data_IF_930222167051
#
_entry.id   IF_930222167051
#
_cell.length_a   1.000
_cell.length_b   1.000
_cell.length_c   1.000
_cell.angle_alpha   90.00
_cell.angle_beta   90.00
_cell.angle_gamma   90.00
#
_symmetry.space_group_name_H-M   'P 1'
#
loop_
_entity.id
_entity.type
_entity.pdbx_description
1 polymer ?
#
# COMPACT_ATOMS: atom_id res chain seq x y z
N UNK A 1 -47.77 -6.65 31.63
CA UNK A 1 -47.95 -8.22 31.36
C UNK A 1 -46.96 -8.38 30.45
N UNK A 2 -46.33 -9.61 30.25
CA UNK A 2 -45.45 -9.80 29.47
C UNK A 2 -45.35 -10.86 28.02
N UNK A 3 -44.03 -11.18 27.46
CA UNK A 3 -43.65 -12.52 26.61
C UNK A 3 -44.23 -11.86 24.72
N UNK A 4 -43.37 -11.89 23.89
CA UNK A 4 -41.89 -12.86 24.01
C UNK A 4 -41.01 -12.13 22.51
N UNK A 5 -40.12 -11.94 22.72
CA UNK A 5 -38.66 -12.83 22.45
C UNK A 5 -38.78 -13.59 21.15
N UNK A 6 -37.52 -13.01 20.63
CA UNK A 6 -36.24 -14.42 19.60
C UNK A 6 -36.78 -14.65 18.70
N UNK A 7 -36.12 -13.96 17.23
CA UNK A 7 -35.68 -15.41 16.92
C UNK A 7 -34.60 -14.26 15.93
N UNK A 8 -33.01 -14.29 16.32
CA UNK A 8 -31.91 -13.65 15.41
C UNK A 8 -31.87 -14.44 14.06
N UNK A 9 -31.09 -13.66 13.03
CA UNK A 9 -30.38 -14.39 12.06
C UNK A 9 -29.95 -13.30 11.03
N UNK A 10 -29.19 -12.11 11.38
CA UNK A 10 -27.89 -11.70 10.26
C UNK A 10 -27.30 -12.45 9.80
N UNK A 11 -27.12 -12.96 9.06
CA UNK A 11 -25.67 -13.51 8.33
C UNK A 11 -24.78 -12.71 8.16
N UNK A 12 -23.60 -12.49 8.92
CA UNK A 12 -22.82 -11.58 8.29
C UNK A 12 -21.41 -12.61 8.23
N UNK A 13 -20.83 -13.13 7.18
CA UNK A 13 -19.49 -13.52 6.85
C UNK A 13 -19.05 -12.23 6.12
N UNK A 14 -18.44 -11.88 6.83
CA UNK A 14 -16.83 -11.91 6.91
C UNK A 14 -16.06 -11.05 5.19
N UNK A 15 -15.56 -9.95 4.91
CA UNK A 15 -13.94 -9.48 5.08
C UNK A 15 -13.06 -8.52 4.97
N UNK A 16 -12.25 -8.25 5.99
CA UNK A 16 -12.06 -7.06 5.65
C UNK A 16 -10.66 -7.06 5.02
N UNK A 17 -10.94 -5.97 4.07
CA UNK A 17 -10.46 -6.09 2.77
C UNK A 17 -9.57 -3.93 3.24
N UNK A 18 -8.91 -3.62 4.04
CA UNK A 18 -8.41 -2.80 4.39
C UNK A 18 -7.11 -2.21 3.84
N UNK A 19 -7.01 -1.41 2.68
CA UNK A 19 -6.17 -0.90 2.05
C UNK A 19 -5.74 0.26 2.71
N UNK A 20 -4.84 0.08 3.60
CA UNK A 20 -3.87 1.03 4.13
C UNK A 20 -3.82 2.11 3.11
N UNK A 21 -4.06 3.26 3.19
CA UNK A 21 -3.22 4.17 2.50
C UNK A 21 -2.08 5.24 3.11
N UNK A 22 -0.59 4.79 2.80
CA UNK A 22 0.46 5.58 3.57
C UNK A 22 0.81 6.96 3.21
N UNK A 23 0.71 7.71 3.72
CA UNK A 23 1.13 9.09 3.23
C UNK A 23 2.36 9.54 3.98
N UNK A 24 3.94 9.53 3.59
CA UNK A 24 5.15 10.31 3.94
C UNK A 24 4.30 11.44 3.67
N UNK A 25 4.33 12.50 4.88
CA UNK A 25 4.60 13.53 5.08
C UNK A 25 6.37 14.08 5.51
N UNK A 26 7.12 14.66 4.67
CA UNK A 26 8.44 14.31 5.04
C UNK A 26 8.96 15.27 6.24
N UNK A 27 9.67 14.22 6.74
CA UNK A 27 10.97 14.62 7.77
C UNK A 27 12.31 15.04 6.51
N UNK A 28 12.31 16.50 6.71
CA UNK A 28 13.62 17.18 5.67
C UNK A 28 14.88 16.17 5.89
N UNK A 29 14.99 14.93 4.80
CA UNK A 29 16.48 14.46 4.46
C UNK A 29 16.66 15.89 3.47
N UNK A 30 18.03 16.81 3.55
CA UNK A 30 18.26 18.13 2.45
C UNK A 30 18.62 17.69 0.82
N UNK A 31 18.14 16.46 0.41
CA UNK A 31 18.27 16.03 -1.13
C UNK A 31 16.73 16.31 -1.03
N UNK A 32 16.41 16.20 -0.35
CA UNK A 32 14.42 16.27 -1.00
C UNK A 32 13.68 17.34 -0.96
N UNK A 33 13.97 18.61 -1.25
CA UNK A 33 13.80 20.23 -1.24
C UNK A 33 12.27 20.37 -1.40
N UNK A 34 11.54 20.40 -0.31
CA UNK A 34 10.10 20.70 0.02
C UNK A 34 9.47 19.59 -1.13
N UNK A 35 9.80 18.68 -1.33
CA UNK A 35 8.88 17.39 -2.30
C UNK A 35 8.22 16.11 -1.23
N UNK A 36 6.81 15.83 -1.40
CA UNK A 36 6.38 15.14 -0.66
C UNK A 36 6.23 13.94 -1.68
N UNK A 37 6.19 12.56 -1.27
CA UNK A 37 5.97 11.27 -2.23
C UNK A 37 5.22 10.82 -1.51
N UNK A 38 4.24 10.51 -2.47
CA UNK A 38 3.06 9.16 -2.36
C UNK A 38 3.05 8.13 -2.14
N UNK A 39 2.93 7.09 -1.43
CA UNK A 39 3.02 5.68 -1.28
C UNK A 39 1.74 4.79 -0.85
N UNK A 40 1.18 3.62 -1.80
CA UNK A 40 0.42 2.72 -1.19
C UNK A 40 0.81 1.62 -1.28
N UNK A 41 0.52 0.85 0.08
CA UNK A 41 0.68 -0.55 0.05
C UNK A 41 -0.25 -1.34 -0.07
N UNK A 42 0.30 -2.76 -0.14
CA UNK A 42 -0.86 -4.11 0.21
C UNK A 42 -1.84 -3.97 -0.83
N UNK A 43 -1.87 -3.54 -1.82
CA UNK A 43 -2.27 -3.34 -3.66
C UNK A 43 -4.15 -3.45 -2.90
N UNK A 44 -4.55 -2.65 -2.92
CA UNK A 44 -6.35 -2.57 -2.90
C UNK A 44 -7.05 -3.52 -3.94
N UNK A 45 -8.02 -3.80 -3.78
CA UNK A 45 -9.02 -4.40 -4.83
C UNK A 45 -9.29 -3.61 -6.52
N UNK A 46 -8.91 -4.12 -7.31
CA UNK A 46 -8.77 -3.97 -8.55
C UNK A 46 -9.61 -2.42 -9.04
N UNK A 47 -10.90 -2.57 -8.60
CA UNK A 47 -12.02 -1.64 -8.42
C UNK A 47 -11.48 -0.15 -7.96
N UNK A 48 -10.76 -0.21 -6.57
CA UNK A 48 -10.32 0.50 -6.00
C UNK A 48 -8.70 1.39 -6.16
N UNK A 49 -8.13 0.77 -6.56
CA UNK A 49 -7.04 0.66 -7.45
C UNK A 49 -7.62 1.53 -8.74
N UNK A 50 -8.12 1.26 -9.34
CA UNK A 50 -8.51 1.73 -10.77
C UNK A 50 -9.15 3.33 -10.24
N UNK A 51 -10.38 3.30 -9.37
CA UNK A 51 -10.36 4.86 -9.14
C UNK A 51 -9.27 5.59 -8.03
N UNK A 52 -8.51 5.31 -7.46
CA UNK A 52 -7.33 5.39 -6.88
C UNK A 52 -6.22 6.00 -8.21
N UNK A 53 -6.04 5.71 -9.22
CA UNK A 53 -5.47 5.86 -10.69
C UNK A 53 -5.97 6.82 -11.39
N UNK A 54 -7.25 7.06 -10.94
CA UNK A 54 -7.90 8.29 -11.83
C UNK A 54 -7.70 9.50 -11.11
N UNK A 55 -8.05 9.85 -9.71
CA UNK A 55 -7.54 10.38 -9.16
C UNK A 55 -6.16 10.92 -8.75
N UNK A 56 -5.01 9.63 -8.95
CA UNK A 56 -3.83 10.82 -9.86
C UNK A 56 -3.21 11.04 -11.01
N UNK A 57 -4.09 10.72 -11.75
CA UNK A 57 -4.13 11.37 -13.46
C UNK A 57 -4.51 12.48 -13.18
N UNK A 58 -5.93 13.04 -12.53
CA UNK A 58 -6.29 14.09 -12.38
C UNK A 58 -5.76 15.04 -11.73
N UNK A 59 -4.95 15.25 -10.53
CA UNK A 59 -3.77 15.78 -10.10
C UNK A 59 -2.74 15.86 -10.85
N UNK A 60 -2.17 15.53 -11.79
CA UNK A 60 -1.00 15.07 -12.31
C UNK A 60 0.04 14.36 -11.42
N UNK A 61 -0.07 13.94 -10.52
CA UNK A 61 0.95 12.77 -9.54
C UNK A 61 0.90 11.41 -9.53
N UNK A 62 2.43 10.96 -9.58
CA UNK A 62 3.00 9.73 -9.59
C UNK A 62 3.37 9.51 -7.98
N UNK A 63 3.08 7.90 -7.92
CA UNK A 63 3.24 7.60 -6.74
C UNK A 63 3.88 5.91 -6.92
N UNK A 64 4.29 6.09 -5.48
CA UNK A 64 5.00 4.35 -5.42
C UNK A 64 3.52 3.58 -4.86
N UNK A 65 3.59 1.87 -5.36
CA UNK A 65 3.04 0.89 -5.28
C UNK A 65 3.54 -0.26 -4.71
N UNK A 66 3.38 -0.45 -3.15
CA UNK A 66 4.39 -1.83 -2.73
C UNK A 66 3.21 -2.87 -2.80
N UNK A 67 3.64 -3.90 -3.53
CA UNK A 67 2.49 -5.08 -4.05
C UNK A 67 2.95 -6.10 -3.41
N UNK A 68 1.66 -7.25 -2.26
CA UNK A 68 1.46 -8.31 -2.03
C UNK A 68 1.84 -9.36 -2.71
N UNK A 69 2.40 -10.15 -3.16
CA UNK A 69 2.74 -11.20 -4.23
C UNK A 69 1.74 -11.92 -4.42
N UNK A 70 0.68 -12.71 -2.94
CA UNK A 70 0.03 -13.29 -3.14
C UNK A 70 -1.70 -12.63 -3.25
N UNK A 71 -1.91 -11.34 -2.86
CA UNK A 71 -3.09 -10.61 -3.79
C UNK A 71 -2.79 -10.80 -5.25
N UNK A 72 -1.73 -10.26 -5.53
CA UNK A 72 -1.69 -10.41 -7.13
C UNK A 72 -1.80 -11.53 -8.02
N UNK A 73 -1.27 -12.69 -7.11
CA UNK A 73 -1.70 -14.17 -7.97
C UNK A 73 -2.97 -14.69 -7.43
N UNK A 74 -3.78 -13.80 -6.97
CA UNK A 74 -5.38 -14.03 -6.57
C UNK A 74 -5.91 -13.18 -7.57
N UNK A 75 -5.53 -12.61 -8.31
CA UNK A 75 -6.46 -12.02 -9.53
C UNK A 75 -6.47 -12.19 -10.34
N UNK A 76 -6.91 -12.07 -11.76
CA UNK A 76 -6.94 -12.47 -12.65
C UNK A 76 -5.35 -12.30 -14.05
N UNK A 77 -4.52 -13.24 -14.42
CA UNK A 77 -3.70 -12.93 -15.11
C UNK A 77 -2.65 -12.43 -14.12
N UNK A 78 -2.74 -13.07 -12.98
CA UNK A 78 -1.68 -12.76 -11.64
C UNK A 78 -1.39 -10.87 -11.73
N UNK A 79 -2.28 -10.20 -11.65
CA UNK A 79 -2.66 -8.76 -11.45
C UNK A 79 -2.16 -8.07 -12.83
N UNK A 80 -1.49 -8.67 -13.92
CA UNK A 80 -0.99 -7.76 -14.89
C UNK A 80 -1.48 -6.76 -15.53
N UNK A 81 -2.62 -6.62 -15.77
CA UNK A 81 -3.16 -5.59 -16.21
C UNK A 81 -3.29 -4.94 -15.04
N UNK A 82 -3.48 -4.68 -14.13
CA UNK A 82 -3.01 -3.51 -13.07
C UNK A 82 -1.98 -3.17 -12.87
N UNK A 83 -1.19 -3.90 -12.93
CA UNK A 83 0.80 -3.30 -13.19
C UNK A 83 0.77 -2.78 -13.98
N UNK A 84 0.29 -3.20 -15.66
CA UNK A 84 0.37 -2.38 -16.49
C UNK A 84 -0.12 -1.10 -16.15
N UNK A 85 -1.83 -0.99 -15.98
CA UNK A 85 -2.37 0.12 -15.63
C UNK A 85 -1.23 1.35 -14.54
N UNK A 86 -0.99 0.62 -13.52
CA UNK A 86 0.07 1.74 -12.58
C UNK A 86 1.53 2.14 -13.66
N UNK A 87 1.95 1.46 -14.50
CA UNK A 87 2.95 1.66 -14.98
C UNK A 87 2.83 2.92 -16.10
N UNK A 88 1.73 2.21 -16.80
CA UNK A 88 0.62 3.26 -17.81
C UNK A 88 0.87 4.95 -17.31
N UNK A 89 0.35 4.95 -15.98
CA UNK A 89 0.19 6.26 -15.02
C UNK A 89 1.39 6.70 -14.59
N UNK A 90 2.57 5.95 -14.99
CA UNK A 90 4.17 7.03 -14.45
C UNK A 90 4.24 6.25 -13.44
N UNK A 91 3.64 5.54 -12.66
CA UNK A 91 3.85 4.86 -11.22
C UNK A 91 5.43 4.01 -11.01
N UNK A 92 5.32 4.23 -10.17
CA UNK A 92 6.54 3.07 -9.31
C UNK A 92 6.60 1.90 -8.67
N UNK A 93 6.70 0.86 -8.88
CA UNK A 93 6.27 -0.52 -8.72
C UNK A 93 7.25 -1.07 -7.07
N UNK A 94 6.99 -1.52 -5.81
CA UNK A 94 8.11 -2.00 -5.38
C UNK A 94 7.66 -3.23 -4.49
N UNK A 95 8.18 -4.08 -3.89
CA UNK A 95 7.97 -5.30 -3.50
C UNK A 95 7.48 -5.46 -1.74
N UNK A 96 6.11 -5.60 -1.67
CA UNK A 96 6.00 -5.96 -0.09
C UNK A 96 5.51 -7.28 0.43
N UNK A 97 6.19 -8.09 0.17
CA UNK A 97 6.37 -9.15 0.30
C UNK A 97 5.69 -10.14 -0.76
N UNK A 98 5.61 -11.52 -0.35
CA UNK A 98 4.52 -12.12 -1.17
C UNK A 98 3.70 -12.92 0.32
N UNK A 99 3.23 -13.14 1.61
CA UNK A 99 2.29 -13.45 1.78
C UNK A 99 2.57 -12.19 3.11
N UNK A 100 2.98 -11.06 3.12
CA UNK A 100 2.89 -10.24 3.88
C UNK A 100 3.35 -10.22 5.69
N UNK A 101 4.72 -11.59 5.66
CA UNK A 101 4.58 -11.88 7.15
C UNK A 101 5.44 -10.71 7.83
N UNK A 102 5.59 -10.52 9.31
CA UNK A 102 6.78 -9.96 10.05
C UNK A 102 8.30 -10.57 9.55
N UNK A 103 9.01 -9.79 8.82
CA UNK A 103 10.39 -10.45 8.34
C UNK A 103 11.08 -10.80 9.95
N UNK A 104 11.28 -10.04 10.88
CA UNK A 104 12.25 -10.24 12.10
C UNK A 104 11.59 -11.73 12.81
N UNK A 105 10.60 -12.36 12.02
CA UNK A 105 9.95 -13.66 12.96
C UNK A 105 10.30 -14.86 11.69
N UNK A 106 10.86 -14.09 10.22
CA UNK A 106 11.35 -15.21 9.70
C UNK A 106 12.67 -15.64 9.59
N UNK A 107 13.07 -17.12 9.05
CA UNK A 107 14.89 -16.94 8.76
C UNK A 107 15.12 -16.04 7.64
N UNK A 108 16.51 -16.48 6.95
CA UNK A 108 16.75 -15.91 5.86
C UNK A 108 16.48 -16.20 4.68
N UNK A 109 16.75 -17.51 4.61
CA UNK A 109 15.61 -18.18 4.03
C UNK A 109 14.37 -18.10 3.78
N UNK A 110 13.47 -17.73 4.80
CA UNK A 110 11.91 -17.49 4.15
C UNK A 110 11.67 -16.08 4.14
N UNK A 111 12.44 -15.04 4.02
CA UNK A 111 12.72 -13.43 3.53
C UNK A 111 13.13 -13.48 2.05
N UNK A 112 14.05 -14.21 1.76
CA UNK A 112 14.57 -14.48 0.34
C UNK A 112 13.38 -14.73 -0.22
N UNK A 113 12.66 -15.75 0.09
CA UNK A 113 11.39 -17.06 -0.57
C UNK A 113 10.14 -16.07 -0.83
N UNK A 114 10.04 -14.77 0.41
CA UNK A 114 8.77 -14.21 0.30
C UNK A 114 9.25 -12.69 -0.72
N UNK A 115 10.68 -12.56 -0.54
CA UNK A 115 11.10 -11.28 -1.88
C UNK A 115 10.72 -11.65 -3.32
N UNK A 116 11.52 -13.22 -3.43
CA UNK A 116 11.33 -13.67 -4.80
C UNK A 116 10.04 -13.92 -5.30
N UNK A 117 9.82 -14.91 -4.77
CA UNK A 117 8.02 -15.00 -5.21
C UNK A 117 7.51 -13.92 -5.54
N UNK A 118 7.29 -12.89 -4.84
CA UNK A 118 6.95 -11.30 -5.61
C UNK A 118 7.47 -10.78 -6.61
N UNK A 119 9.05 -10.58 -6.45
CA UNK A 119 9.69 -10.23 -7.81
C UNK A 119 9.59 -11.25 -9.16
N UNK A 120 8.81 -12.61 -9.10
CA UNK A 120 8.88 -13.06 -10.22
C UNK A 120 7.61 -12.50 -10.96
N UNK A 121 6.47 -11.73 -10.53
CA UNK A 121 5.31 -11.29 -10.46
C UNK A 121 5.34 -10.28 -11.17
N UNK A 122 6.52 -9.25 -10.32
CA UNK A 122 6.34 -7.84 -11.06
C UNK A 122 7.67 -7.39 -11.69
N UNK A 123 8.70 -8.57 -11.97
CA UNK A 123 9.44 -8.15 -13.27
C UNK A 123 9.76 -7.56 -14.44
N UNK A 124 8.57 -8.01 -15.10
CA UNK A 124 7.74 -6.79 -16.06
C UNK A 124 7.57 -5.47 -16.13
N UNK A 125 7.41 -5.43 -14.54
CA UNK A 125 7.07 -3.70 -13.67
C UNK A 125 7.57 -3.06 -13.26
N UNK A 126 8.82 -3.71 -12.58
CA UNK A 126 9.40 -2.64 -11.72
C UNK A 126 10.81 -3.22 -12.46
N UNK A 127 11.31 -1.99 -12.32
CA UNK A 127 12.89 -1.67 -12.97
C UNK A 127 13.93 -1.48 -11.74
N UNK A 128 12.98 -1.04 -10.36
CA UNK A 128 14.10 -1.02 -9.54
C UNK A 128 13.61 -1.77 -8.19
N UNK A 129 14.65 -2.45 -7.70
CA UNK A 129 14.88 -3.34 -6.27
C UNK A 129 14.27 -2.57 -4.86
N UNK A 130 12.83 -1.86 -4.94
CA UNK A 130 12.66 -0.91 -3.98
C UNK A 130 11.57 -2.41 -3.20
N UNK A 131 11.70 -2.19 -1.37
CA UNK A 131 11.22 -3.25 -0.68
C UNK A 131 10.70 -2.06 0.13
N UNK A 132 9.44 -2.32 0.94
CA UNK A 132 9.15 -2.03 1.88
C UNK A 132 8.81 -3.22 2.86
N UNK A 133 8.98 -3.48 3.98
CA UNK A 133 9.11 -4.79 4.90
C UNK A 133 7.58 -4.61 5.22
N UNK A 134 6.61 -5.57 5.60
CA UNK A 134 5.92 -6.04 6.12
C UNK A 134 5.12 -4.82 7.38
N UNK A 135 4.40 -4.07 7.77
CA UNK A 135 4.36 -2.98 8.65
C UNK A 135 5.28 -2.77 9.23
N UNK A 136 6.58 -2.40 8.38
CA UNK A 136 7.44 -1.84 8.63
C UNK A 136 8.80 -2.01 9.25
N UNK A 137 8.53 -3.72 10.07
CA UNK A 137 9.14 -4.55 10.81
C UNK A 137 10.88 -4.89 10.30
N UNK A 138 12.00 -4.30 10.80
CA UNK A 138 13.35 -4.57 10.54
C UNK A 138 14.26 -4.56 11.32
N UNK A 139 14.53 -5.63 11.72
CA UNK A 139 15.92 -5.70 12.67
C UNK A 139 17.30 -5.41 11.86
N UNK A 140 18.36 -5.32 12.37
CA UNK A 140 19.54 -4.79 11.88
C UNK A 140 20.08 -6.44 10.77
N UNK A 141 19.38 -7.46 11.27
CA UNK A 141 19.53 -8.69 10.64
C UNK A 141 18.86 -8.76 9.15
N UNK A 142 17.53 -8.04 9.13
CA UNK A 142 16.74 -7.99 8.02
C UNK A 142 16.96 -6.77 7.23
N UNK A 143 17.73 -5.27 7.70
CA UNK A 143 18.45 -4.82 6.90
C UNK A 143 19.56 -4.81 6.50
N UNK A 144 20.39 -5.74 7.01
CA UNK A 144 21.28 -6.20 6.49
C UNK A 144 21.20 -7.29 4.96
N UNK A 145 20.47 -8.56 5.05
CA UNK A 145 20.08 -8.66 4.52
C UNK A 145 19.58 -8.42 3.10
N UNK A 146 18.30 -7.28 3.37
CA UNK A 146 18.04 -6.68 2.27
C UNK A 146 18.82 -5.51 1.42
N UNK A 147 20.04 -4.82 2.35
CA UNK A 147 21.13 -4.71 1.42
C UNK A 147 21.95 -5.68 0.73
N UNK A 148 22.21 -6.90 0.93
CA UNK A 148 22.95 -8.14 0.46
C UNK A 148 22.30 -8.06 -0.54
N UNK A 149 20.82 -8.31 -0.64
CA UNK A 149 20.44 -8.39 -1.93
C UNK A 149 20.34 -7.73 -3.12
N UNK A 150 20.87 -6.31 -2.78
CA UNK A 150 20.40 -5.08 -3.70
C UNK A 150 19.34 -4.11 -3.44
N UNK A 151 18.26 -4.51 -2.57
CA UNK A 151 17.34 -3.91 -2.42
C UNK A 151 17.65 -2.94 -1.56
N UNK A 152 16.95 -1.35 -1.77
CA UNK A 152 16.62 -0.27 -1.31
C UNK A 152 15.16 -0.86 -0.61
N UNK A 153 15.74 -0.03 0.50
CA UNK A 153 14.39 -0.02 1.99
C UNK A 153 13.74 1.02 2.07
N UNK A 154 12.26 1.31 1.50
CA UNK A 154 11.44 2.45 1.58
C UNK A 154 10.52 2.13 2.89
N UNK A 155 10.84 3.23 4.30
CA UNK A 155 10.05 3.58 4.88
C UNK A 155 8.75 4.73 4.71
N UNK A 156 8.18 5.27 5.66
CA UNK A 156 7.83 6.22 5.54
C UNK A 156 7.53 7.23 7.11
N UNK A 157 7.41 8.67 6.62
CA UNK A 157 7.51 9.40 7.73
C UNK A 157 6.22 10.11 8.11
N UNK A 158 5.08 9.87 7.45
CA UNK A 158 3.62 9.71 7.97
C UNK A 158 2.53 8.66 7.57
N UNK A 159 1.79 8.37 8.55
CA UNK A 159 0.92 7.23 8.15
C UNK A 159 -0.45 8.20 8.02
N UNK A 160 -1.56 7.07 6.69
CA UNK A 160 -2.76 8.20 6.82
C UNK A 160 -3.40 7.41 7.90
N UNK A 161 -3.29 7.33 9.13
CA UNK A 161 -3.90 7.09 10.85
C UNK A 161 -3.81 8.62 11.34
N UNK A 162 -2.78 9.10 11.41
CA UNK A 162 -1.80 10.27 11.98
C UNK A 162 -3.12 11.42 12.02
N UNK A 163 -4.20 11.04 10.81
CA UNK A 163 -4.37 12.74 10.56
C UNK A 163 -5.87 12.37 10.90
N UNK A 164 -6.09 11.78 12.08
CA UNK A 164 -7.09 11.08 13.12
C UNK A 164 -7.99 12.71 13.38
N UNK A 165 -8.81 12.61 12.79
CA UNK A 165 -10.21 13.11 12.91
C UNK A 165 -11.69 12.78 12.31
N UNK A 166 -11.27 11.64 11.61
CA UNK A 166 -12.46 11.02 10.58
C UNK A 166 -12.47 10.06 10.60
N UNK A 167 -12.59 9.49 11.64
CA UNK A 167 -12.74 8.01 12.32
C UNK A 167 -14.72 7.45 11.99
N UNK A 168 -15.52 8.29 12.03
CA UNK A 168 -16.85 8.06 11.42
C UNK A 168 -17.21 7.82 9.86
N UNK A 169 -16.00 8.77 9.24
CA UNK A 169 -15.86 8.92 7.80
C UNK A 169 -15.00 7.73 7.26
N UNK A 170 -14.23 7.38 7.82
CA UNK A 170 -13.42 5.65 7.58
C UNK A 170 -14.44 4.78 7.45
N UNK A 171 -15.41 4.55 8.22
CA UNK A 171 -16.15 3.32 8.20
C UNK A 171 -16.85 3.48 7.10
N UNK A 172 -17.50 4.61 6.46
CA UNK A 172 -18.19 4.93 5.68
C UNK A 172 -18.05 4.74 4.06
N UNK A 173 -17.05 4.74 3.67
CA UNK A 173 -16.84 5.08 2.25
C UNK A 173 -15.14 4.85 2.03
N UNK A 174 -14.59 4.00 1.44
CA UNK A 174 -13.46 3.62 0.46
C UNK A 174 -12.94 4.60 -0.34
N UNK A 175 -13.90 5.04 -0.89
CA UNK A 175 -14.22 5.93 -2.48
C UNK A 175 -14.05 7.38 -1.95
N UNK A 176 -15.04 7.89 -0.92
CA UNK A 176 -15.16 9.23 -0.85
C UNK A 176 -13.85 10.14 0.19
N UNK A 177 -13.37 9.30 0.81
CA UNK A 177 -12.35 9.55 1.67
C UNK A 177 -10.81 9.60 1.31
N UNK A 178 -10.65 8.64 -0.33
CA UNK A 178 -9.44 9.10 -0.90
C UNK A 178 -9.25 10.06 -1.91
N UNK A 179 -10.52 11.08 -2.63
CA UNK A 179 -10.61 11.84 -2.97
C UNK A 179 -10.50 13.69 -2.38
N UNK A 180 -11.00 13.32 -1.31
CA UNK A 180 -10.80 14.63 -0.56
C UNK A 180 -9.71 14.56 -0.29
N UNK A 181 -9.15 13.14 0.28
CA UNK A 181 -7.64 13.14 1.05
C UNK A 181 -6.71 13.90 0.03
N UNK A 182 -6.79 13.32 -1.21
CA UNK A 182 -5.52 13.36 -2.18
C UNK A 182 -5.79 15.20 -2.28
N UNK A 183 -6.87 15.49 -2.46
CA UNK A 183 -7.24 16.92 -2.91
C UNK A 183 -7.03 17.62 -1.72
N UNK A 184 -7.10 17.38 -0.99
CA UNK A 184 -6.71 18.19 0.70
C UNK A 184 -5.28 18.25 0.53
N UNK A 185 -4.55 17.15 0.28
CA UNK A 185 -3.46 17.06 0.38
C UNK A 185 -2.16 17.97 -0.81
N UNK A 186 -3.09 17.47 -2.35
CA UNK A 186 -2.54 18.72 -3.64
C UNK A 186 -2.92 20.11 -3.55
N UNK A 187 -3.87 20.50 -2.56
CA UNK A 187 -4.38 21.51 -2.50
C UNK A 187 -3.32 22.59 -1.20
N UNK A 188 -2.81 21.60 -0.30
CA UNK A 188 -1.85 21.78 0.77
C UNK A 188 -0.35 22.12 0.18
N UNK A 189 0.02 21.07 -0.66
CA UNK A 189 1.23 21.28 -1.44
C UNK A 189 1.12 22.37 -2.20
N UNK A 190 0.58 22.70 -2.92
CA UNK A 190 0.02 24.10 -3.88
C UNK A 190 0.00 25.47 -3.41
N UNK A 191 -0.16 25.28 -2.50
CA UNK A 191 0.13 26.56 -1.77
C UNK A 191 0.68 26.94 -0.51
N UNK A 192 2.16 26.60 -1.07
CA UNK A 192 3.32 27.07 -0.73
C UNK A 192 4.21 27.46 -1.76
#
# INVERSE_FOLDING_TARGET
MNKQMIQKKFLLPALLLLGTAVLAVGYRRPDFAGKVHISFDDGAAPEDTAKLLAILARYQVSASFFEVGNRLRQLPDNGRALLAAKRAGGHVIGNHSFTHPHFPQLSREGIVTELHDTELLLSDFSTLKLVRPPFGDDDERVRSLLRDLGYVRVKWDVQGSEFAGWEEEYQKGVAGIRERYIHHIVEKLQKK
#
